data_IF_859520572002
#
_entry.id   IF_859520572002
#
_cell.length_a   1.000
_cell.length_b   1.000
_cell.length_c   1.000
_cell.angle_alpha   90.00
_cell.angle_beta   90.00
_cell.angle_gamma   90.00
#
_symmetry.space_group_name_H-M   'P 1'
#
loop_
_entity.id
_entity.type
_entity.pdbx_description
1 polymer ?
#
# COMPACT_ATOMS: atom_id res chain seq x y z
N UNK A 1 6.67 16.48 -4.69
CA UNK A 1 5.50 16.06 -4.85
C UNK A 1 5.23 14.89 -3.80
N UNK A 2 4.92 15.20 -2.46
CA UNK A 2 4.14 13.98 -1.50
C UNK A 2 2.99 12.74 -2.13
N UNK A 3 3.51 11.82 -2.97
CA UNK A 3 2.40 10.71 -3.03
C UNK A 3 2.02 10.31 -1.91
N UNK A 4 0.68 10.19 -1.75
CA UNK A 4 -0.11 8.97 -0.67
C UNK A 4 -0.04 7.88 -1.09
N UNK A 5 0.09 7.31 0.05
CA UNK A 5 0.48 5.97 0.30
C UNK A 5 -0.80 5.02 1.16
N UNK A 6 -1.09 4.13 0.27
CA UNK A 6 -1.91 2.96 1.20
C UNK A 6 -0.63 1.84 1.88
N UNK A 7 -1.28 1.50 3.11
CA UNK A 7 -0.72 0.31 3.81
C UNK A 7 -1.55 -0.50 4.03
N UNK A 8 -1.23 -1.50 4.86
CA UNK A 8 -2.11 -3.09 4.93
C UNK A 8 -1.62 -3.20 6.28
N UNK A 9 -2.56 -3.24 7.73
CA UNK A 9 -1.74 -4.34 8.65
C UNK A 9 -1.97 -5.50 8.55
N UNK A 10 -1.25 -6.20 8.46
CA UNK A 10 -1.10 -8.08 8.43
C UNK A 10 -1.45 -8.63 9.30
N UNK A 11 -2.15 -8.26 10.29
CA UNK A 11 -2.40 -8.58 11.78
C UNK A 11 -4.24 -8.70 11.87
N UNK A 12 -4.93 -7.17 10.63
CA UNK A 12 -5.70 -7.08 11.41
C UNK A 12 -6.75 -6.24 10.23
N UNK A 13 -6.04 -5.96 8.71
CA UNK A 13 -6.28 -5.48 7.81
C UNK A 13 -6.74 -3.83 7.91
N UNK A 14 -6.72 -4.07 8.52
CA UNK A 14 -6.64 -2.29 8.81
C UNK A 14 -5.96 -1.21 7.76
N UNK A 15 -6.61 -0.27 6.96
CA UNK A 15 -6.31 0.18 6.07
C UNK A 15 -5.69 1.76 6.70
N UNK A 16 -4.29 2.36 6.28
CA UNK A 16 -3.82 3.08 6.68
C UNK A 16 -3.53 4.06 5.27
N UNK A 17 -3.23 5.08 5.32
CA UNK A 17 -3.09 6.51 4.57
C UNK A 17 -2.34 6.98 4.59
N UNK A 18 -0.94 7.08 4.10
CA UNK A 18 0.16 8.34 4.71
C UNK A 18 0.94 8.22 3.73
N UNK A 19 2.48 8.81 3.53
CA UNK A 19 3.63 9.44 3.03
C UNK A 19 4.50 7.65 3.04
N UNK A 20 4.54 7.80 4.38
CA UNK A 20 5.33 6.76 5.06
C UNK A 20 4.73 5.45 5.88
N UNK A 21 4.88 4.14 5.62
CA UNK A 21 4.31 3.01 6.67
C UNK A 21 4.56 3.76 8.25
N UNK A 22 3.68 3.46 8.84
CA UNK A 22 3.04 4.09 10.23
C UNK A 22 3.83 3.16 11.68
N UNK A 23 4.61 3.84 12.17
CA UNK A 23 5.27 2.81 13.84
C UNK A 23 3.79 2.12 14.10
N UNK A 24 3.12 2.04 14.24
CA UNK A 24 1.94 1.79 15.27
C UNK A 24 0.62 1.26 14.62
N UNK A 25 0.05 0.17 14.71
CA UNK A 25 -1.43 0.31 13.89
C UNK A 25 -2.41 0.79 14.96
N UNK A 26 -3.15 1.90 14.33
CA UNK A 26 -3.84 1.88 15.74
C UNK A 26 -5.19 1.68 15.72
N UNK A 27 -5.77 0.62 14.92
CA UNK A 27 -6.53 -0.30 15.42
C UNK A 27 -6.54 -1.73 15.91
N UNK A 28 -5.04 -2.19 16.47
CA UNK A 28 -4.37 -3.61 17.19
C UNK A 28 -3.41 -3.35 17.61
N UNK A 29 -2.67 -2.22 17.69
CA UNK A 29 -1.30 -1.62 18.44
C UNK A 29 -0.39 -2.38 18.12
N UNK A 30 -0.19 -3.31 16.63
CA UNK A 30 1.14 -3.74 15.85
C UNK A 30 1.79 -2.83 15.80
N UNK A 31 3.63 -2.74 16.37
CA UNK A 31 4.25 -1.95 15.71
C UNK A 31 5.66 -2.50 14.92
N UNK A 32 6.13 -1.58 14.34
CA UNK A 32 6.84 -1.06 13.69
C UNK A 32 6.95 -1.51 12.05
N UNK A 33 7.37 -0.96 10.83
CA UNK A 33 7.23 -0.74 9.52
C UNK A 33 7.09 -2.11 8.36
N UNK A 34 7.67 -2.83 9.41
CA UNK A 34 7.64 -4.31 8.42
C UNK A 34 5.84 -5.20 8.84
N UNK A 35 5.34 -4.26 9.98
CA UNK A 35 3.92 -4.63 10.36
C UNK A 35 2.96 -4.40 9.14
N UNK A 36 3.73 -3.70 8.08
CA UNK A 36 2.41 -3.02 6.90
C UNK A 36 3.11 -3.42 5.10
N UNK A 37 2.13 -3.67 4.93
CA UNK A 37 2.49 -4.18 3.61
C UNK A 37 1.86 -2.96 2.42
N UNK A 38 2.87 -2.55 1.67
CA UNK A 38 2.61 -1.36 0.85
C UNK A 38 1.87 -1.60 -0.44
N UNK A 39 0.61 -1.25 -0.95
CA UNK A 39 -0.23 -2.06 -1.90
C UNK A 39 -0.69 -0.97 -2.83
N UNK A 40 0.18 0.20 -2.66
CA UNK A 40 0.10 1.35 -3.58
C UNK A 40 0.91 0.72 -4.60
N UNK A 41 2.30 0.25 -4.01
CA UNK A 41 3.02 0.06 -5.04
C UNK A 41 3.10 -1.52 -5.84
N UNK A 42 1.85 -2.28 -5.50
CA UNK A 42 1.12 -3.28 -6.02
C UNK A 42 0.07 -2.52 -7.43
N UNK A 43 -0.53 -1.71 -6.90
CA UNK A 43 -1.34 -0.97 -7.92
C UNK A 43 -0.95 -0.35 -8.90
N UNK A 44 0.19 0.60 -8.89
CA UNK A 44 1.08 1.08 -9.90
C UNK A 44 1.80 -0.04 -10.58
N UNK A 45 1.79 -1.42 -10.28
CA UNK A 45 2.10 -2.05 -11.07
C UNK A 45 1.56 -2.83 -11.76
N UNK A 46 0.68 -3.06 -11.20
CA UNK A 46 -0.77 -3.93 -11.76
C UNK A 46 -1.44 -3.01 -13.05
N UNK A 47 -1.32 -1.54 -12.51
CA UNK A 47 -2.32 -0.86 -13.79
C UNK A 47 -1.29 -0.68 -14.49
N UNK A 48 0.30 -0.42 -14.68
CA UNK A 48 1.37 -0.62 -15.78
C UNK A 48 0.91 -1.68 -16.87
N UNK A 49 0.78 -2.99 -15.99
CA UNK A 49 0.82 -4.39 -16.75
C UNK A 49 -0.62 -4.28 -17.63
N UNK A 50 -2.20 -3.92 -17.12
CA UNK A 50 -2.87 -3.40 -17.97
C UNK A 50 -2.98 -2.84 -18.93
N UNK A 51 -2.71 -1.56 -18.43
CA UNK A 51 -2.65 -0.61 -19.69
C UNK A 51 -0.79 -1.13 -20.90
N UNK A 52 -0.13 -1.46 -20.33
CA UNK A 52 0.60 -1.98 -21.35
C UNK A 52 0.02 -3.26 -22.47
N UNK A 53 -0.92 -4.01 -21.72
CA UNK A 53 -1.55 -5.11 -22.59
C UNK A 53 -2.42 -4.64 -23.54
N UNK A 54 -3.04 -3.45 -23.24
CA UNK A 54 -4.16 -2.69 -23.79
C UNK A 54 -4.05 -2.28 -25.04
N UNK A 55 -2.65 -1.88 -25.36
CA UNK A 55 -2.21 -0.73 -26.39
C UNK A 55 -1.76 -1.38 -27.90
N UNK A 56 -2.30 -2.87 -28.13
CA UNK A 56 -2.28 -3.11 -29.22
C UNK A 56 -3.69 -3.49 -29.69
N UNK A 57 -4.66 -2.22 -30.18
CA UNK A 57 -5.83 -2.42 -30.63
C UNK A 57 -6.00 -1.08 -31.39
#
# INVERSE_FOLDING_TARGET
MLALRYYVCERCDAVHADVDPPGECGRCGRRGAAAFDDVTSTLDDASAAYFATGSNR
#
